data_IF_928996773085
#
_entry.id   IF_928996773085
#
_cell.length_a   1.000
_cell.length_b   1.000
_cell.length_c   1.000
_cell.angle_alpha   90.00
_cell.angle_beta   90.00
_cell.angle_gamma   90.00
#
_symmetry.space_group_name_H-M   'P 1'
#
loop_
_entity.id
_entity.type
_entity.pdbx_description
1 polymer ?
#
# COMPACT_ATOMS: atom_id res chain seq x y z
N UNK A 1 20.63 18.08 3.41
CA UNK A 1 21.53 17.67 5.24
C UNK A 1 20.00 17.70 5.84
N UNK A 2 19.64 16.62 6.38
CA UNK A 2 18.51 16.51 7.68
C UNK A 2 19.12 17.72 8.79
N UNK A 3 18.49 17.59 9.28
CA UNK A 3 18.25 18.83 10.73
C UNK A 3 18.04 17.36 11.71
N UNK A 4 18.92 17.94 12.89
CA UNK A 4 18.69 17.38 14.04
C UNK A 4 17.25 17.27 14.94
N UNK A 5 15.98 18.21 14.19
CA UNK A 5 15.22 17.90 14.50
C UNK A 5 14.11 16.51 13.70
N UNK A 6 14.33 16.77 12.47
CA UNK A 6 14.30 15.62 11.23
C UNK A 6 14.51 14.21 11.79
N UNK A 7 15.71 13.90 12.42
CA UNK A 7 16.53 13.04 13.00
C UNK A 7 15.18 12.73 14.40
N UNK A 8 15.64 13.52 15.30
CA UNK A 8 14.51 13.39 16.50
C UNK A 8 12.63 12.84 15.77
N UNK A 9 12.33 13.67 14.76
CA UNK A 9 11.04 13.21 14.34
C UNK A 9 10.92 11.60 13.79
N UNK A 10 11.71 11.38 13.34
CA UNK A 10 12.43 10.05 13.09
C UNK A 10 12.21 9.17 14.20
N UNK A 11 13.30 9.17 15.25
CA UNK A 11 13.14 8.32 15.95
C UNK A 11 11.46 8.18 16.92
N UNK A 12 11.04 9.46 17.27
CA UNK A 12 10.37 9.52 18.08
C UNK A 12 8.90 8.82 17.86
N UNK A 13 8.78 8.98 16.19
CA UNK A 13 7.83 8.09 15.10
C UNK A 13 7.86 6.47 15.46
N UNK A 14 9.28 5.96 15.19
CA UNK A 14 9.75 4.78 15.33
C UNK A 14 9.23 4.34 16.81
N UNK A 15 9.95 5.26 17.87
CA UNK A 15 8.96 4.80 19.21
C UNK A 15 7.38 4.64 19.56
N UNK A 16 7.32 5.74 18.94
CA UNK A 16 5.61 6.17 19.08
C UNK A 16 5.06 4.23 17.90
N UNK A 17 5.68 4.10 16.73
CA UNK A 17 5.16 2.82 16.29
C UNK A 17 5.27 1.32 17.01
N UNK A 18 6.06 1.11 17.85
CA UNK A 18 6.46 0.17 18.68
C UNK A 18 5.47 0.51 19.98
N UNK A 19 4.61 1.52 20.14
CA UNK A 19 3.36 1.59 21.65
C UNK A 19 2.33 1.38 20.91
N UNK A 20 1.80 1.61 19.33
CA UNK A 20 0.85 1.68 18.62
C UNK A 20 0.43 -0.07 18.12
N UNK A 21 1.60 -0.54 17.91
CA UNK A 21 1.81 -1.94 17.42
C UNK A 21 1.46 -2.89 18.55
N UNK A 22 2.32 -2.79 19.37
CA UNK A 22 2.29 -3.59 20.24
C UNK A 22 3.18 -4.46 20.64
N UNK A 23 4.37 -4.05 19.87
CA UNK A 23 5.67 -5.11 19.62
C UNK A 23 5.87 -6.03 20.64
N UNK A 24 5.96 -5.77 22.13
CA UNK A 24 5.97 -6.77 22.54
C UNK A 24 5.85 -7.38 23.06
N UNK A 25 4.35 -7.11 22.89
CA UNK A 25 3.06 -8.33 23.24
C UNK A 25 3.15 -9.42 22.02
N UNK A 26 3.04 -8.44 20.69
CA UNK A 26 3.32 -9.10 19.52
C UNK A 26 4.63 -10.40 19.45
N UNK A 27 5.81 -10.27 20.37
CA UNK A 27 6.98 -11.13 20.29
C UNK A 27 6.48 -12.05 20.96
N UNK A 28 6.00 -11.80 22.47
CA UNK A 28 5.40 -12.84 22.89
C UNK A 28 4.28 -13.91 22.24
N UNK A 29 3.50 -12.97 21.76
CA UNK A 29 2.28 -14.06 21.28
C UNK A 29 3.17 -14.80 20.07
N UNK A 30 4.07 -14.29 19.08
CA UNK A 30 4.51 -14.72 18.66
C UNK A 30 5.15 -16.16 18.40
N UNK A 31 5.87 -15.95 20.14
CA UNK A 31 7.06 -17.19 20.68
C UNK A 31 5.25 -18.20 21.21
N UNK A 32 4.74 -17.59 21.76
CA UNK A 32 3.56 -18.97 22.11
C UNK A 32 3.00 -19.45 20.97
N UNK A 33 2.67 -19.04 19.71
CA UNK A 33 1.96 -19.21 18.49
C UNK A 33 2.75 -20.26 18.11
N UNK A 34 4.21 -19.74 17.67
CA UNK A 34 5.07 -20.60 17.26
C UNK A 34 5.48 -21.82 17.99
N UNK A 35 5.35 -21.92 19.21
CA UNK A 35 5.38 -23.17 20.06
C UNK A 35 3.97 -23.96 19.67
N UNK A 36 3.05 -23.63 19.56
CA UNK A 36 1.70 -24.24 19.16
C UNK A 36 2.24 -25.28 18.07
N UNK A 37 2.40 -24.55 16.94
CA UNK A 37 3.01 -25.43 15.87
C UNK A 37 4.36 -26.47 15.22
N UNK A 38 5.10 -26.41 16.88
CA UNK A 38 5.77 -27.51 17.19
C UNK A 38 4.75 -28.93 17.86
N UNK A 39 3.62 -28.56 18.47
CA UNK A 39 3.20 -30.17 18.88
C UNK A 39 3.00 -31.35 17.88
N UNK A 40 3.39 -32.33 18.97
CA UNK A 40 3.45 -33.96 17.82
C UNK A 40 2.31 -33.74 16.99
N UNK A 41 0.64 -33.81 17.40
CA UNK A 41 -0.43 -33.66 16.63
C UNK A 41 -0.64 -32.78 15.71
N UNK A 42 -0.13 -31.48 15.50
CA UNK A 42 -0.46 -30.13 14.79
C UNK A 42 -0.79 -30.28 13.63
N UNK A 43 -0.19 -31.65 12.34
CA UNK A 43 -0.69 -31.86 11.33
C UNK A 43 -1.75 -33.14 11.08
N UNK A 44 -2.42 -33.59 12.34
CA UNK A 44 -3.17 -34.20 12.32
C UNK A 44 -4.51 -33.24 11.65
N UNK A 45 -4.79 -32.42 11.42
CA UNK A 45 -5.95 -31.36 11.08
C UNK A 45 -5.39 -30.35 10.17
N UNK A 46 -4.98 -30.71 8.89
CA UNK A 46 -4.69 -29.86 7.75
C UNK A 46 -5.18 -28.13 7.68
N UNK A 47 -6.24 -28.29 7.57
CA UNK A 47 -7.30 -26.76 8.00
C UNK A 47 -6.65 -26.19 8.76
N UNK A 48 -6.93 -26.43 10.05
CA UNK A 48 -6.18 -25.73 11.55
C UNK A 48 -4.93 -25.52 11.67
N UNK A 49 -4.03 -26.89 11.14
CA UNK A 49 -2.46 -26.43 11.19
C UNK A 49 -2.45 -24.60 9.98
N UNK A 50 -3.04 -24.90 8.69
CA UNK A 50 -2.93 -23.76 7.48
C UNK A 50 -3.23 -22.42 8.28
N UNK A 51 -4.98 -22.42 9.20
CA UNK A 51 -4.96 -21.30 10.18
C UNK A 51 -4.04 -20.71 10.67
N UNK A 52 -3.48 -21.57 11.39
CA UNK A 52 -2.29 -21.29 12.65
C UNK A 52 -1.07 -21.04 12.43
N UNK A 53 -0.70 -21.45 11.13
CA UNK A 53 0.50 -21.49 10.25
C UNK A 53 0.18 -19.10 9.59
N UNK A 54 -1.05 -19.25 9.64
CA UNK A 54 -1.40 -18.15 8.59
C UNK A 54 -1.00 -16.66 9.97
N UNK A 55 -1.71 -17.16 11.22
CA UNK A 55 -1.69 -16.44 12.44
C UNK A 55 0.06 -15.98 12.68
N UNK A 56 0.24 -16.99 12.48
CA UNK A 56 2.26 -16.83 12.72
C UNK A 56 2.97 -15.90 11.98
N UNK A 57 2.98 -16.16 10.66
CA UNK A 57 3.27 -15.88 9.29
C UNK A 57 2.77 -14.06 9.62
N UNK A 58 1.67 -13.73 10.00
CA UNK A 58 1.03 -12.38 9.70
C UNK A 58 1.92 -11.76 11.42
N UNK A 59 1.72 -12.41 12.52
CA UNK A 59 2.45 -11.92 13.77
C UNK A 59 4.02 -11.36 12.72
N UNK A 60 4.74 -12.28 12.57
CA UNK A 60 5.63 -12.46 12.01
C UNK A 60 5.98 -11.52 11.22
N UNK A 61 5.13 -11.05 10.30
CA UNK A 61 5.65 -9.82 8.97
C UNK A 61 5.74 -8.82 10.20
N UNK A 62 4.52 -8.33 10.95
CA UNK A 62 4.62 -7.33 11.66
C UNK A 62 5.76 -6.60 12.37
N UNK A 63 6.61 -7.79 13.24
CA UNK A 63 7.98 -8.11 14.03
C UNK A 63 8.92 -7.99 12.87
N UNK A 64 8.66 -7.83 11.44
CA UNK A 64 10.11 -7.81 10.30
C UNK A 64 9.70 -6.49 10.20
N UNK A 65 8.45 -6.24 9.68
CA UNK A 65 8.49 -4.78 9.35
C UNK A 65 9.12 -3.50 9.76
N UNK A 66 8.63 -3.84 11.67
CA UNK A 66 9.23 -3.25 12.62
C UNK A 66 10.63 -2.98 12.65
N UNK A 67 11.04 -4.29 12.47
CA UNK A 67 12.36 -3.99 12.78
C UNK A 67 13.06 -4.05 11.83
N UNK A 68 12.55 -3.78 10.57
CA UNK A 68 13.46 -3.12 9.80
C UNK A 68 13.48 -1.71 9.92
N UNK A 69 12.51 -1.14 10.17
CA UNK A 69 12.21 0.45 10.32
C UNK A 69 13.21 0.47 11.67
N UNK A 70 12.99 0.70 12.71
CA UNK A 70 13.96 0.54 13.95
C UNK A 70 15.38 0.56 13.09
N UNK A 71 15.70 -0.23 12.64
CA UNK A 71 17.68 -0.70 12.08
C UNK A 71 17.62 0.49 11.39
N UNK A 72 16.73 1.09 9.89
CA UNK A 72 16.92 2.24 9.37
C UNK A 72 16.86 3.32 10.27
N UNK A 73 16.26 3.75 11.12
CA UNK A 73 16.17 4.61 12.60
C UNK A 73 17.45 4.61 12.61
N UNK A 74 18.17 3.76 13.13
CA UNK A 74 19.71 3.30 14.24
C UNK A 74 20.48 3.62 13.20
N UNK A 75 20.53 2.88 11.78
CA UNK A 75 21.12 3.50 11.00
C UNK A 75 21.70 5.19 10.47
N UNK A 76 20.64 5.70 10.55
CA UNK A 76 20.40 7.15 10.05
C UNK A 76 21.05 7.89 11.80
N UNK A 77 20.70 7.38 12.78
CA UNK A 77 21.40 7.99 13.54
C UNK A 77 22.58 7.91 14.22
N UNK A 78 23.55 6.49 13.61
CA UNK A 78 24.82 6.39 13.61
C UNK A 78 25.43 7.64 12.38
N UNK A 79 24.47 7.19 11.10
CA UNK A 79 25.50 8.51 9.81
C UNK A 79 25.40 9.28 10.55
N UNK A 80 24.28 9.76 11.00
CA UNK A 80 24.33 11.42 11.43
C UNK A 80 25.20 11.89 12.34
N UNK A 81 25.85 11.33 13.30
CA UNK A 81 26.57 11.31 14.43
C UNK A 81 28.31 10.87 13.94
N UNK A 82 28.35 10.47 12.90
CA UNK A 82 29.53 10.07 11.59
C UNK A 82 29.53 11.41 10.48
N UNK A 83 28.99 11.80 10.65
CA UNK A 83 28.60 13.25 9.60
C UNK A 83 29.10 13.84 10.90
N UNK A 84 28.73 14.26 11.75
CA UNK A 84 30.14 15.54 12.90
C UNK A 84 31.09 14.89 13.01
N UNK A 85 31.74 14.03 12.44
CA UNK A 85 33.12 13.60 12.78
C UNK A 85 33.71 13.29 11.32
N UNK A 86 33.13 14.25 10.27
CA UNK A 86 33.47 14.04 8.84
C UNK A 86 34.13 12.77 8.58
N UNK A 87 33.16 11.72 9.05
CA UNK A 87 33.69 9.85 8.37
C UNK A 87 32.14 9.57 7.20
N UNK A 88 31.20 10.50 7.20
CA UNK A 88 30.12 9.88 5.87
C UNK A 88 29.86 11.49 5.55
N UNK A 89 28.96 11.03 4.26
CA UNK A 89 28.96 12.45 3.13
C UNK A 89 27.54 12.65 3.60
N UNK A 90 27.29 13.87 3.23
CA UNK A 90 25.83 14.47 3.15
C UNK A 90 24.61 13.35 2.38
N UNK A 91 25.55 13.34 1.34
CA UNK A 91 24.85 12.64 0.57
C UNK A 91 23.80 11.41 0.89
N UNK A 92 24.79 10.56 1.90
CA UNK A 92 24.81 8.88 2.57
C UNK A 92 23.71 9.37 3.13
N UNK A 93 23.85 10.79 4.42
CA UNK A 93 23.02 10.77 5.35
C UNK A 93 21.33 11.06 4.80
N UNK A 94 21.28 11.68 3.88
CA UNK A 94 20.12 11.74 3.23
C UNK A 94 19.42 10.89 2.23
N UNK A 95 20.33 9.93 2.04
CA UNK A 95 20.07 8.15 1.82
C UNK A 95 19.39 7.85 2.80
N UNK A 96 19.81 7.50 3.73
CA UNK A 96 19.55 6.71 5.00
C UNK A 96 18.24 7.41 5.49
N UNK A 97 18.03 8.61 5.45
CA UNK A 97 16.61 9.55 6.26
C UNK A 97 15.80 9.13 5.01
N UNK A 98 15.60 9.14 3.51
CA UNK A 98 15.06 8.79 2.51
C UNK A 98 14.24 7.08 2.75
N UNK A 99 15.16 6.25 3.28
CA UNK A 99 15.21 5.21 3.25
C UNK A 99 14.32 4.77 4.92
N UNK A 100 14.72 5.68 6.15
CA UNK A 100 13.90 5.16 7.32
C UNK A 100 12.62 5.94 7.18
N UNK A 101 12.39 6.96 6.72
CA UNK A 101 10.87 7.62 6.37
C UNK A 101 9.89 6.65 5.57
N UNK A 102 10.70 6.37 4.41
CA UNK A 102 9.43 5.72 4.15
C UNK A 102 9.22 3.97 4.51
N UNK A 103 10.02 3.44 5.42
CA UNK A 103 10.02 2.66 6.16
C UNK A 103 9.11 2.56 7.19
N UNK A 104 9.19 4.03 7.66
CA UNK A 104 8.07 4.36 8.99
C UNK A 104 6.69 5.14 7.71
N UNK A 105 6.61 5.73 7.07
CA UNK A 105 5.25 5.93 6.55
C UNK A 105 4.50 4.55 6.15
N UNK A 106 5.57 3.64 5.77
CA UNK A 106 4.43 2.31 4.41
C UNK A 106 3.54 1.25 6.27
N UNK A 107 4.66 1.83 7.29
CA UNK A 107 4.42 0.85 8.48
C UNK A 107 3.09 1.93 9.35
N UNK A 108 3.06 2.93 9.45
CA UNK A 108 1.99 3.81 9.83
C UNK A 108 0.84 3.88 8.75
N UNK A 109 1.04 3.95 7.76
CA UNK A 109 -0.25 3.35 6.81
C UNK A 109 -1.49 2.09 6.89
N UNK A 110 -0.02 0.89 6.95
CA UNK A 110 -0.32 -0.04 7.11
C UNK A 110 -1.58 -0.14 8.48
N UNK A 111 -0.53 0.48 9.99
CA UNK A 111 -1.54 -0.01 11.07
C UNK A 111 -2.93 0.92 10.79
N UNK A 112 -3.01 1.45 9.72
CA UNK A 112 -4.50 2.80 9.68
C UNK A 112 -5.06 1.39 9.17
N UNK A 113 -5.04 0.05 8.57
CA UNK A 113 -5.50 -0.57 7.76
C UNK A 113 -6.12 -2.32 9.25
N UNK A 114 -6.96 -1.75 9.78
CA UNK A 114 -7.14 -2.52 11.00
C UNK A 114 -8.78 -3.13 11.01
N UNK A 115 -9.23 -3.32 9.82
CA UNK A 115 -10.67 -4.16 9.39
C UNK A 115 -10.47 -5.29 8.84
N UNK A 116 -11.12 -6.48 8.97
CA UNK A 116 -10.81 -7.75 8.90
C UNK A 116 -10.81 -8.06 7.07
N UNK A 117 -11.19 -6.91 6.96
CA UNK A 117 -11.46 -6.87 5.18
C UNK A 117 -10.14 -6.27 4.24
N UNK A 118 -9.28 -5.60 5.48
CA UNK A 118 -8.35 -4.88 4.59
C UNK A 118 -7.26 -5.65 4.09
N UNK A 119 -6.53 -6.44 4.61
CA UNK A 119 -5.95 -7.56 3.72
C UNK A 119 -6.34 -7.99 2.76
N UNK A 120 -7.66 -8.18 1.91
CA UNK A 120 -8.01 -8.69 0.80
C UNK A 120 -7.50 -8.63 -0.49
N UNK A 121 -7.83 -9.32 -1.53
CA UNK A 121 -7.78 -8.99 -2.91
C UNK A 121 -9.12 -8.00 -3.01
N UNK A 122 -9.04 -7.23 -4.82
CA UNK A 122 -10.28 -6.17 -4.60
C UNK A 122 -9.98 -6.62 -6.04
N UNK A 123 -11.52 -6.28 -6.52
CA UNK A 123 -12.36 -6.36 -7.41
C UNK A 123 -11.97 -4.27 -7.58
N UNK A 124 -11.90 -3.42 -8.87
CA UNK A 124 -12.05 -2.22 -9.32
C UNK A 124 -12.89 -2.47 -10.29
N UNK A 125 -14.00 -1.19 -10.04
CA UNK A 125 -14.88 -1.09 -11.23
C UNK A 125 -14.58 0.56 -11.60
N UNK A 126 -14.18 0.49 -12.99
CA UNK A 126 -14.66 2.26 -13.84
C UNK A 126 -15.16 2.52 -14.85
N UNK A 127 -16.34 3.43 -14.48
CA UNK A 127 -16.89 3.73 -15.19
C UNK A 127 -17.23 5.08 -15.84
N UNK A 128 -16.90 5.46 -16.56
CA UNK A 128 -16.65 6.74 -17.53
C UNK A 128 -18.35 7.52 -17.09
N UNK A 129 -18.51 8.65 -16.36
CA UNK A 129 -19.45 9.48 -16.39
C UNK A 129 -19.49 10.20 -17.53
N UNK A 130 -20.37 11.60 -17.07
CA UNK A 130 -20.96 12.50 -17.99
C UNK A 130 -19.41 13.13 -18.18
N UNK A 131 -19.46 13.69 -20.01
CA UNK A 131 -18.58 14.45 -20.61
C UNK A 131 -18.27 13.71 -21.82
N UNK A 132 -18.93 12.57 -22.51
CA UNK A 132 -18.54 12.09 -23.52
C UNK A 132 -17.37 11.33 -23.79
N UNK A 133 -16.87 11.55 -24.64
CA UNK A 133 -15.39 11.25 -24.86
C UNK A 133 -14.04 11.41 -24.41
N UNK A 134 -14.52 12.48 -23.62
CA UNK A 134 -13.52 13.25 -22.81
C UNK A 134 -13.98 12.36 -21.15
N UNK A 135 -14.81 11.60 -21.02
CA UNK A 135 -14.65 11.29 -19.86
C UNK A 135 -14.60 9.45 -19.91
N UNK A 136 -14.71 9.27 -21.56
CA UNK A 136 -14.11 7.85 -21.56
C UNK A 136 -12.77 8.02 -21.38
N UNK A 137 -11.99 9.06 -22.16
CA UNK A 137 -10.47 9.48 -22.04
C UNK A 137 -10.12 9.07 -20.75
N UNK A 138 -10.41 9.92 -19.63
CA UNK A 138 -10.75 10.28 -17.97
C UNK A 138 -10.73 8.48 -17.59
N UNK A 139 -11.58 7.58 -17.63
CA UNK A 139 -11.57 6.63 -17.31
C UNK A 139 -10.30 5.70 -17.71
N UNK A 140 -9.95 5.84 -19.32
CA UNK A 140 -8.62 5.29 -19.51
C UNK A 140 -7.61 5.58 -18.93
N UNK A 141 -7.64 6.42 -18.42
CA UNK A 141 -6.28 7.58 -17.58
C UNK A 141 -6.13 6.96 -16.13
N UNK A 142 -7.24 6.90 -15.42
CA UNK A 142 -7.83 5.94 -14.36
C UNK A 142 -6.91 4.36 -14.42
N UNK A 143 -7.65 4.18 -15.32
CA UNK A 143 -7.16 2.68 -15.95
C UNK A 143 -5.72 2.20 -15.31
N UNK A 144 -5.08 2.86 -16.63
CA UNK A 144 -3.64 2.82 -16.26
C UNK A 144 -3.03 3.54 -14.94
N UNK A 145 -3.72 4.49 -14.51
CA UNK A 145 -2.83 5.04 -13.11
C UNK A 145 -2.60 3.92 -12.05
N UNK A 146 -3.84 3.31 -11.88
CA UNK A 146 -4.42 2.09 -10.83
C UNK A 146 -3.42 0.85 -11.48
N UNK A 147 -3.34 0.38 -12.66
CA UNK A 147 -2.32 -0.60 -13.17
C UNK A 147 -1.42 -0.52 -13.00
N UNK A 148 -0.46 0.72 -13.16
CA UNK A 148 0.46 1.32 -12.74
C UNK A 148 1.19 1.26 -11.45
N UNK A 149 0.07 1.64 -10.89
CA UNK A 149 0.53 1.84 -9.29
C UNK A 149 0.36 0.48 -8.37
N UNK A 150 -0.68 -0.36 -9.14
CA UNK A 150 -0.63 -1.99 -8.64
C UNK A 150 1.08 -2.79 -9.07
N UNK A 151 1.63 -2.64 -10.09
CA UNK A 151 2.63 -2.88 -10.45
C UNK A 151 4.19 -2.87 -9.90
N UNK A 152 3.85 -1.43 -9.88
CA UNK A 152 4.49 -0.84 -8.65
C UNK A 152 4.70 -1.05 -7.38
N UNK A 153 3.34 -1.80 -6.66
CA UNK A 153 3.71 -2.60 -5.70
C UNK A 153 3.45 -3.64 -5.44
N UNK A 154 3.83 -4.25 -6.42
CA UNK A 154 4.00 -6.07 -6.52
C UNK A 154 2.64 -6.75 -6.96
N UNK A 155 1.15 -6.02 -6.84
CA UNK A 155 0.51 -6.51 -7.52
C UNK A 155 0.21 -7.39 -8.62
N UNK A 156 -0.66 -8.28 -8.95
CA UNK A 156 -1.23 -9.12 -10.42
C UNK A 156 -2.62 -7.97 -10.76
N UNK A 157 -2.22 -7.70 -11.90
CA UNK A 157 -3.84 -6.92 -12.26
C UNK A 157 -4.23 -7.92 -13.50
N UNK A 158 -5.49 -8.56 -13.71
CA UNK A 158 -6.00 -9.08 -14.33
C UNK A 158 -7.71 -8.08 -14.88
N UNK A 159 -7.69 -7.80 -16.04
CA UNK A 159 -8.51 -6.88 -16.89
C UNK A 159 -9.39 -8.14 -16.80
N UNK A 160 -11.15 -8.60 -16.33
CA UNK A 160 -11.87 -9.27 -16.22
C UNK A 160 -12.56 -8.65 -17.32
N UNK A 161 -13.61 -7.76 -17.43
CA UNK A 161 -14.33 -6.77 -18.63
C UNK A 161 -13.48 -5.69 -18.85
N UNK A 162 -13.80 -5.55 -20.41
CA UNK A 162 -13.45 -4.01 -21.15
C UNK A 162 -14.61 -3.66 -22.00
N UNK A 163 -14.94 -2.51 -21.25
CA UNK A 163 -15.75 -1.90 -22.96
C UNK A 163 -15.33 -0.68 -23.01
N UNK A 164 -14.54 -0.60 -24.33
CA UNK A 164 -14.05 0.34 -25.42
C UNK A 164 -14.94 1.94 -25.26
N UNK A 165 -14.10 2.84 -25.51
CA UNK A 165 -15.15 4.10 -25.60
C UNK A 165 -15.30 3.99 -27.71
N UNK A 166 -16.82 5.09 -27.52
CA UNK A 166 -16.45 4.95 -29.08
C UNK A 166 -15.88 5.90 -30.10
N UNK A 167 -15.10 6.54 -29.44
CA UNK A 167 -14.07 7.23 -30.92
C UNK A 167 -12.81 7.06 -29.75
N UNK A 168 -12.69 7.20 -28.44
CA UNK A 168 -11.72 7.00 -27.56
C UNK A 168 -11.56 6.54 -26.21
N UNK A 169 -10.76 6.11 -25.27
CA UNK A 169 -10.95 5.96 -24.08
C UNK A 169 -11.73 4.40 -24.04
N UNK A 170 -12.43 4.48 -22.75
CA UNK A 170 -12.81 3.36 -21.88
C UNK A 170 -14.49 3.72 -21.91
N UNK A 171 -15.63 3.19 -22.30
CA UNK A 171 -17.14 3.06 -21.25
C UNK A 171 -16.62 2.16 -19.88
N UNK A 172 -16.51 1.55 -19.86
CA UNK A 172 -15.91 0.30 -18.64
C UNK A 172 -15.23 -0.12 -18.61
N UNK A 173 -14.47 -0.57 -17.29
CA UNK A 173 -13.32 -1.31 -16.81
C UNK A 173 -13.34 -2.15 -15.87
N UNK A 174 -13.54 -3.60 -15.55
CA UNK A 174 -13.82 -4.48 -14.26
C UNK A 174 -12.06 -4.76 -14.53
N UNK A 175 -11.62 -4.77 -13.03
CA UNK A 175 -9.90 -5.46 -13.25
C UNK A 175 -9.54 -6.01 -11.47
N UNK A 176 -9.21 -6.78 -11.22
CA UNK A 176 -8.98 -7.67 -10.32
C UNK A 176 -7.63 -7.15 -10.02
N UNK A 177 -7.13 -7.29 -8.77
CA UNK A 177 -5.79 -6.86 -8.30
C UNK A 177 -5.81 -7.78 -7.27
N UNK A 178 -4.93 -8.59 -7.73
CA UNK A 178 -4.47 -9.90 -6.43
C UNK A 178 -2.61 -10.10 -6.50
N UNK A 179 -2.52 -11.04 -5.19
CA UNK A 179 -1.37 -11.76 -5.08
C UNK A 179 -0.48 -11.12 -4.05
N UNK A 180 -0.88 -9.46 -3.84
CA UNK A 180 -0.18 -8.93 -2.59
C UNK A 180 -1.15 -8.66 -1.38
N UNK A 181 -0.56 -7.70 -0.26
CA UNK A 181 -1.42 -7.51 1.18
C UNK A 181 -2.38 -6.40 1.06
N UNK A 182 -3.32 -6.38 1.16
CA UNK A 182 -4.27 -4.77 1.70
C UNK A 182 -4.74 -4.06 0.62
N UNK A 183 -4.59 -4.84 -0.98
CA UNK A 183 -5.02 -4.43 -1.86
C UNK A 183 -6.44 -3.76 -1.77
N UNK A 184 -7.50 -4.26 -1.32
CA UNK A 184 -8.46 -3.54 -0.66
C UNK A 184 -8.53 -2.67 0.11
N UNK A 185 -7.70 -2.95 1.20
CA UNK A 185 -7.30 -1.91 2.15
C UNK A 185 -6.54 -0.54 2.07
N UNK A 186 -5.87 -0.81 0.41
CA UNK A 186 -4.89 0.85 0.18
C UNK A 186 -6.00 1.19 -0.73
N UNK A 187 -7.28 0.51 -1.52
CA UNK A 187 -7.24 1.27 -2.52
C UNK A 187 -9.24 1.61 -2.10
N UNK A 188 -9.39 0.66 -1.21
CA UNK A 188 -10.78 1.15 -0.51
C UNK A 188 -11.83 3.10 -0.58
N UNK A 189 -10.47 3.28 -0.26
CA UNK A 189 -10.48 5.14 0.15
C UNK A 189 -10.66 5.54 -1.22
N UNK A 190 -10.57 4.90 -2.50
CA UNK A 190 -10.82 5.95 -4.04
C UNK A 190 -12.21 5.38 -4.52
N UNK A 191 -12.91 4.53 -3.78
CA UNK A 191 -14.44 4.62 -4.25
C UNK A 191 -15.18 5.55 -3.84
N UNK A 192 -15.37 6.79 -5.60
CA UNK A 192 -16.44 7.86 -5.29
C UNK A 192 -16.84 8.47 -7.20
N UNK A 193 -16.41 9.40 -7.12
CA UNK A 193 -16.34 10.18 -8.30
C UNK A 193 -15.03 11.16 -8.68
N UNK A 194 -14.14 10.75 -9.79
CA UNK A 194 -13.45 11.58 -9.93
C UNK A 194 -13.37 12.17 -10.52
N UNK A 195 -12.98 13.58 -10.56
CA UNK A 195 -12.79 14.83 -11.28
C UNK A 195 -11.68 14.80 -12.33
N UNK A 196 -11.86 15.01 -13.62
CA UNK A 196 -10.73 16.03 -14.23
C UNK A 196 -10.96 17.35 -14.92
N UNK A 197 -9.89 17.91 -14.45
CA UNK A 197 -10.57 19.51 -15.13
C UNK A 197 -8.98 19.56 -15.70
N UNK A 198 -9.09 19.95 -17.22
CA UNK A 198 -8.06 20.08 -18.09
C UNK A 198 -8.54 20.89 -19.26
N UNK A 199 -7.37 21.44 -20.45
CA UNK A 199 -7.94 21.78 -21.83
C UNK A 199 -8.16 20.63 -22.50
N UNK A 200 -9.04 20.19 -23.14
CA UNK A 200 -9.51 18.81 -23.70
C UNK A 200 -8.75 19.16 -25.07
N UNK A 201 -8.36 17.80 -25.42
CA UNK A 201 -7.56 17.51 -26.51
C UNK A 201 -8.43 17.05 -27.77
N UNK A 202 -9.85 16.94 -27.39
CA UNK A 202 -10.58 16.77 -28.05
C UNK A 202 -11.11 18.03 -28.43
N UNK A 203 -11.64 18.75 -28.25
CA UNK A 203 -12.00 20.13 -28.18
C UNK A 203 -11.10 21.24 -29.10
N UNK A 204 -11.26 21.48 -30.73
CA UNK A 204 -10.29 22.23 -31.83
C UNK A 204 -10.38 23.61 -30.91
N UNK A 205 -11.18 23.94 -30.10
CA UNK A 205 -11.25 25.17 -29.45
C UNK A 205 -10.19 25.68 -28.62
N UNK A 206 -9.40 24.43 -27.56
CA UNK A 206 -8.86 24.16 -26.75
C UNK A 206 -9.30 24.86 -25.65
N UNK A 207 -10.83 24.56 -25.08
CA UNK A 207 -11.19 25.07 -23.98
C UNK A 207 -11.16 24.14 -23.10
N UNK A 208 -10.94 24.59 -21.82
CA UNK A 208 -10.82 23.72 -19.97
C UNK A 208 -12.25 23.45 -20.16
N UNK A 209 -12.64 21.75 -19.56
CA UNK A 209 -13.37 20.85 -20.17
C UNK A 209 -13.27 20.59 -18.25
N UNK A 210 -14.39 19.54 -17.96
CA UNK A 210 -14.29 19.19 -16.83
C UNK A 210 -15.41 17.52 -16.92
N UNK A 211 -14.57 16.39 -16.68
CA UNK A 211 -15.51 15.26 -16.88
C UNK A 211 -15.14 14.94 -15.54
N UNK A 212 -15.59 13.63 -15.35
CA UNK A 212 -16.58 12.67 -14.00
C UNK A 212 -16.10 11.20 -14.80
N UNK A 213 -15.34 9.83 -13.93
CA UNK A 213 -15.62 9.19 -13.54
C UNK A 213 -15.82 8.34 -11.97
N UNK A 214 -16.67 7.25 -12.31
CA UNK A 214 -16.61 6.43 -11.24
C UNK A 214 -16.00 5.65 -10.82
N UNK A 215 -15.43 5.11 -9.57
CA UNK A 215 -14.37 4.52 -9.47
C UNK A 215 -15.31 3.54 -7.77
N UNK A 216 -15.35 2.36 -8.53
CA UNK A 216 -15.85 1.59 -7.17
C UNK A 216 -14.93 0.14 -6.67
N UNK A 217 -14.56 0.48 -5.76
CA UNK A 217 -13.71 -1.41 -5.38
C UNK A 217 -14.61 -1.96 -4.41
N UNK A 218 -14.38 -3.36 -4.25
CA UNK A 218 -15.09 -4.15 -3.53
C UNK A 218 -13.80 -5.06 -3.39
N UNK A 219 -13.99 -5.82 -2.28
CA UNK A 219 -13.47 -6.71 -1.55
C UNK A 219 -13.45 -8.34 -2.58
N UNK A 220 -12.70 -8.89 -3.14
CA UNK A 220 -12.88 -10.57 -3.39
C UNK A 220 -13.20 -10.81 -2.64
N UNK A 221 -14.56 -11.99 -2.89
CA UNK A 221 -14.64 -12.78 -1.57
C UNK A 221 -14.04 -14.13 -2.71
N UNK A 222 -13.39 -14.47 -1.81
CA UNK A 222 -13.12 -16.26 -2.45
C UNK A 222 -14.12 -17.11 -2.17
N UNK A 223 -14.59 -17.62 -3.28
CA UNK A 223 -15.88 -18.75 -3.39
C UNK A 223 -15.34 -19.97 -3.70
#
# INVERSE_FOLDING_TARGET
MITSDQLKDVLERTDALARYLNIDQKKVEFEEEQLRTQAPDFWEDPKRAQEQMKKVKGIERWLKDYKAAREYADELQLAFDFYHDDMVTEDEVDTDYAKAIKAIEELELKNMLRQKEDPMDCVMKINSGAGGTESQDWASMLMRMYMRWAESHGYKVRVADLQEGDEAGIKSVTMEIEGGEYAYGYLKSENGVHRLVRVSPFNAQGKRMTSFASVFVDRKSVV
#
